data_IF_684944253999
#
_entry.id   IF_684944253999
#
_cell.length_a   1.000
_cell.length_b   1.000
_cell.length_c   1.000
_cell.angle_alpha   90.00
_cell.angle_beta   90.00
_cell.angle_gamma   90.00
#
_symmetry.space_group_name_H-M   'P 1'
#
loop_
_entity.id
_entity.type
_entity.pdbx_description
1 polymer ?
#
# COMPACT_ATOMS: atom_id res chain seq x y z
N UNK A 1 -12.10 11.10 -16.98
CA UNK A 1 -10.39 11.92 -15.71
C UNK A 1 -9.27 11.73 -16.63
N UNK A 2 -8.32 12.14 -16.52
CA UNK A 2 -6.84 12.48 -17.10
C UNK A 2 -6.70 11.48 -18.60
N UNK A 3 -6.88 10.79 -18.26
CA UNK A 3 -6.76 9.56 -19.27
C UNK A 3 -8.35 9.71 -20.28
N UNK A 4 -9.03 10.17 -20.20
CA UNK A 4 -10.31 10.80 -21.26
C UNK A 4 -9.77 12.04 -22.21
N UNK A 5 -9.08 12.57 -21.32
CA UNK A 5 -7.96 13.81 -22.13
C UNK A 5 -6.76 13.23 -22.96
N UNK A 6 -6.66 12.47 -23.41
CA UNK A 6 -5.44 11.73 -23.78
C UNK A 6 -4.23 11.75 -23.20
N UNK A 7 -4.01 12.16 -22.06
CA UNK A 7 -2.79 11.54 -21.15
C UNK A 7 -2.48 9.76 -20.94
N UNK A 8 -1.58 9.56 -21.15
CA UNK A 8 -0.51 8.38 -21.17
C UNK A 8 -0.27 7.57 -19.77
N UNK A 9 -0.55 6.47 -19.11
CA UNK A 9 0.29 6.54 -17.73
C UNK A 9 1.18 6.61 -17.53
N UNK A 10 2.15 6.35 -19.00
CA UNK A 10 3.69 6.76 -18.69
C UNK A 10 3.81 8.26 -18.38
N UNK A 11 2.79 9.23 -18.93
CA UNK A 11 2.71 10.73 -18.85
C UNK A 11 2.33 11.43 -17.25
N UNK A 12 1.72 9.89 -16.73
CA UNK A 12 0.94 10.10 -15.40
C UNK A 12 1.52 10.07 -14.36
N UNK A 13 2.45 8.84 -14.45
CA UNK A 13 3.11 7.91 -13.44
C UNK A 13 4.03 9.22 -12.65
N UNK A 14 4.90 9.96 -13.09
CA UNK A 14 5.56 10.95 -11.51
C UNK A 14 4.84 11.74 -11.16
N UNK A 15 3.26 12.34 -11.61
CA UNK A 15 2.69 13.29 -10.73
C UNK A 15 1.74 11.98 -9.67
N UNK A 16 1.51 10.51 -10.46
CA UNK A 16 0.84 9.96 -9.48
C UNK A 16 1.52 9.16 -8.43
N UNK A 17 3.12 8.84 -8.83
CA UNK A 17 3.71 8.38 -7.61
C UNK A 17 4.33 9.34 -6.53
N UNK A 18 4.17 10.48 -7.28
CA UNK A 18 4.67 11.66 -6.26
C UNK A 18 3.25 12.08 -5.16
N UNK A 19 2.05 11.85 -5.48
CA UNK A 19 1.03 12.12 -4.57
C UNK A 19 1.36 11.12 -3.56
N UNK A 20 1.29 9.30 -4.02
CA UNK A 20 1.46 8.08 -3.37
C UNK A 20 2.52 8.00 -1.81
N UNK A 21 3.38 9.06 -2.24
CA UNK A 21 4.73 8.88 -1.26
C UNK A 21 4.69 10.35 0.03
N UNK A 22 5.59 9.78 0.94
CA UNK A 22 5.80 10.58 2.05
C UNK A 22 7.12 11.04 2.32
N UNK A 23 7.46 11.36 3.23
CA UNK A 23 8.54 12.18 3.51
C UNK A 23 10.18 11.76 2.66
N UNK A 24 10.51 12.00 1.93
CA UNK A 24 12.38 11.59 1.95
C UNK A 24 12.07 9.88 1.31
N UNK A 25 11.44 9.55 0.74
CA UNK A 25 11.02 8.28 -0.02
C UNK A 25 12.68 8.02 -0.56
N UNK A 26 13.03 6.46 -0.77
CA UNK A 26 14.25 5.65 -1.08
C UNK A 26 14.40 6.44 -2.61
N UNK A 27 15.36 6.57 -3.53
CA UNK A 27 15.11 7.26 -4.61
C UNK A 27 14.84 5.94 -5.71
N UNK A 28 15.70 4.75 -5.71
CA UNK A 28 15.57 3.49 -6.46
C UNK A 28 14.32 3.59 -6.43
N UNK A 29 13.57 3.32 -5.17
CA UNK A 29 12.15 3.11 -4.90
C UNK A 29 10.97 3.50 -5.97
N UNK A 30 11.61 5.00 -5.75
CA UNK A 30 10.30 6.04 -6.54
C UNK A 30 11.07 5.63 -8.00
N UNK A 31 12.02 5.31 -8.62
CA UNK A 31 12.53 5.15 -9.93
C UNK A 31 11.78 3.95 -10.58
N UNK A 32 11.65 2.58 -9.47
CA UNK A 32 10.78 1.60 -9.82
C UNK A 32 9.80 2.18 -9.95
N UNK A 33 9.17 2.49 -8.94
CA UNK A 33 7.57 2.81 -8.73
C UNK A 33 6.94 3.89 -10.00
N UNK A 34 7.60 4.17 -10.39
CA UNK A 34 7.47 5.66 -11.93
C UNK A 34 7.57 4.67 -12.71
N UNK A 35 8.59 3.31 -12.92
CA UNK A 35 8.57 2.72 -14.56
C UNK A 35 7.32 1.46 -14.41
N UNK A 36 7.36 1.16 -13.28
CA UNK A 36 5.75 0.42 -13.04
C UNK A 36 4.59 0.84 -13.21
N UNK A 37 4.40 2.09 -12.67
CA UNK A 37 3.02 2.86 -13.16
C UNK A 37 2.95 3.34 -13.89
N UNK A 38 4.36 3.80 -15.00
CA UNK A 38 4.36 4.43 -16.30
C UNK A 38 4.03 3.17 -17.45
N UNK A 39 4.15 1.58 -16.81
CA UNK A 39 3.93 0.59 -17.36
C UNK A 39 2.84 -0.07 -17.28
N UNK A 40 1.58 0.39 -17.06
CA UNK A 40 0.19 -0.13 -16.40
C UNK A 40 -0.43 -0.09 -17.85
N UNK A 41 -1.28 -0.88 -18.26
CA UNK A 41 -1.95 -0.59 -19.25
C UNK A 41 -3.29 0.46 -19.44
N UNK A 42 -3.81 1.37 -19.94
CA UNK A 42 -4.98 2.56 -19.47
C UNK A 42 -6.42 1.87 -19.25
N UNK A 43 -6.24 0.91 -20.01
CA UNK A 43 -7.41 0.27 -19.54
C UNK A 43 -7.85 -0.93 -18.27
N UNK A 44 -6.60 -1.33 -17.62
CA UNK A 44 -6.56 -2.13 -16.74
C UNK A 44 -6.40 -1.15 -15.49
N UNK A 45 -5.54 0.05 -15.17
CA UNK A 45 -5.52 1.48 -14.50
C UNK A 45 -7.36 1.91 -14.58
N UNK A 46 -8.21 1.92 -15.62
CA UNK A 46 -9.34 2.14 -15.45
C UNK A 46 -10.23 1.01 -15.14
N UNK A 47 -9.89 -0.17 -15.26
CA UNK A 47 -10.57 -1.07 -14.48
C UNK A 47 -10.29 -1.39 -13.06
N UNK A 48 -9.09 -1.10 -12.31
CA UNK A 48 -9.28 -0.77 -11.10
C UNK A 48 -9.99 -0.11 -10.60
N UNK A 49 -9.80 1.44 -11.25
CA UNK A 49 -10.47 2.46 -10.77
C UNK A 49 -12.11 2.24 -10.23
N UNK A 50 -12.49 1.83 -11.10
CA UNK A 50 -14.02 1.25 -11.06
C UNK A 50 -14.31 0.03 -10.11
N UNK A 51 -13.21 -0.86 -10.26
CA UNK A 51 -13.46 -1.84 -9.16
C UNK A 51 -13.49 -1.59 -7.31
N UNK A 52 -12.53 -0.70 -7.31
CA UNK A 52 -12.56 0.37 -6.26
C UNK A 52 -13.95 1.05 -5.72
N UNK A 53 -14.73 1.37 -6.79
CA UNK A 53 -15.72 2.00 -6.75
C UNK A 53 -16.82 0.93 -5.44
N UNK A 54 -17.15 1.09 -4.53
CA UNK A 54 -18.60 0.41 -3.65
C UNK A 54 -17.98 -1.25 -3.27
N UNK A 55 -16.18 -1.24 -3.59
CA UNK A 55 -15.54 -2.37 -2.66
C UNK A 55 -15.93 -2.10 -1.05
N UNK A 56 -16.57 -3.02 -0.71
CA UNK A 56 -16.62 -2.85 1.37
C UNK A 56 -16.11 -4.43 1.55
N UNK A 57 -15.31 -4.65 2.24
CA UNK A 57 -15.04 -5.94 3.07
C UNK A 57 -14.78 -5.66 4.36
N UNK A 58 -15.43 -4.71 5.21
CA UNK A 58 -15.43 -4.38 6.36
C UNK A 58 -15.87 -5.48 7.24
N UNK A 59 -16.77 -6.55 6.85
CA UNK A 59 -17.66 -7.48 7.65
C UNK A 59 -16.77 -8.60 7.60
N UNK A 60 -15.85 -8.72 6.79
CA UNK A 60 -15.20 -9.87 6.84
C UNK A 60 -13.73 -9.98 7.37
N UNK A 61 -13.69 -9.02 7.81
CA UNK A 61 -12.52 -8.92 8.55
C UNK A 61 -11.87 -9.74 9.76
N UNK A 62 -13.38 -9.92 10.76
CA UNK A 62 -13.78 -10.82 11.91
C UNK A 62 -13.42 -12.29 10.97
N UNK A 63 -13.83 -12.98 10.23
CA UNK A 63 -13.48 -14.14 9.72
C UNK A 63 -12.08 -14.46 9.69
N UNK A 64 -11.53 -13.11 9.45
CA UNK A 64 -9.43 -13.83 9.15
C UNK A 64 -9.01 -14.28 10.34
N UNK A 65 -8.67 -15.90 10.13
CA UNK A 65 -8.41 -16.66 11.23
C UNK A 65 -7.02 -16.75 11.01
N UNK A 66 -6.03 -16.36 10.30
CA UNK A 66 -4.84 -16.62 9.87
C UNK A 66 -3.92 -15.35 10.50
N UNK A 67 -3.24 -15.43 11.11
CA UNK A 67 -2.16 -14.16 11.72
C UNK A 67 -1.93 -13.55 10.60
N UNK A 68 -2.06 -12.29 11.02
CA UNK A 68 -1.92 -11.04 10.15
C UNK A 68 -1.24 -9.56 10.66
N UNK A 69 -0.21 -9.41 9.37
CA UNK A 69 0.06 -8.08 9.65
C UNK A 69 -0.40 -7.44 8.61
N UNK A 70 -0.42 -5.66 9.69
CA UNK A 70 -1.01 -4.44 8.91
C UNK A 70 -0.23 -3.52 9.16
N UNK A 71 0.32 -3.63 7.55
CA UNK A 71 1.78 -2.16 7.72
C UNK A 71 0.96 -0.82 7.18
N UNK A 72 1.27 0.27 7.64
CA UNK A 72 0.75 1.42 7.04
C UNK A 72 2.19 2.22 7.15
N UNK A 73 2.27 3.50 6.11
CA UNK A 73 2.93 4.98 6.44
C UNK A 73 2.36 5.72 6.91
N UNK A 74 2.59 6.63 7.59
CA UNK A 74 2.16 7.73 8.64
C UNK A 74 1.72 8.81 7.84
N UNK A 75 2.15 8.64 6.83
CA UNK A 75 1.98 9.71 5.18
C UNK A 75 0.77 9.62 4.55
N UNK A 76 0.32 8.10 4.39
CA UNK A 76 0.16 7.80 3.38
C UNK A 76 -2.26 8.42 3.84
N UNK A 77 -1.98 8.85 2.39
CA UNK A 77 -3.66 9.18 2.15
C UNK A 77 -4.30 8.26 1.38
N UNK A 78 -4.32 7.45 1.15
CA UNK A 78 -4.96 6.61 0.18
C UNK A 78 -5.30 5.42 0.94
N UNK A 79 -4.45 5.14 2.08
CA UNK A 79 -4.91 4.11 3.49
C UNK A 79 -4.48 4.59 4.67
N UNK A 80 -4.56 5.82 4.63
CA UNK A 80 -4.70 6.44 5.80
C UNK A 80 -4.38 5.38 7.09
N UNK A 81 -3.24 5.64 8.03
CA UNK A 81 -2.85 4.76 9.19
C UNK A 81 -3.99 4.51 10.33
N UNK A 82 -4.45 5.65 10.14
CA UNK A 82 -5.41 5.78 11.56
C UNK A 82 -6.72 4.18 11.11
N UNK A 83 -7.19 4.40 10.02
CA UNK A 83 -7.87 3.83 9.07
C UNK A 83 -7.47 2.26 9.74
N UNK A 84 -6.20 2.29 8.36
CA UNK A 84 -5.71 0.89 9.13
C UNK A 84 -4.82 0.23 10.01
N UNK A 85 -4.54 0.90 11.75
CA UNK A 85 -4.68 0.50 12.73
C UNK A 85 -6.11 -0.29 12.85
N UNK A 86 -7.29 0.81 12.69
CA UNK A 86 -9.05 0.43 13.03
C UNK A 86 -9.07 -0.58 12.29
N UNK A 87 -8.38 -1.46 11.07
CA UNK A 87 -8.56 -2.44 10.11
C UNK A 87 -8.11 -3.44 11.12
N UNK A 88 -7.06 -3.59 11.50
CA UNK A 88 -5.87 -4.51 12.19
C UNK A 88 -6.87 -4.42 13.82
N UNK A 89 -7.49 -3.77 14.42
CA UNK A 89 -8.12 -4.07 15.52
C UNK A 89 -9.62 -4.97 15.42
N UNK A 90 -10.03 -5.10 13.98
CA UNK A 90 -10.80 -6.09 13.22
C UNK A 90 -10.34 -7.48 13.08
N UNK A 91 -9.30 -7.60 13.37
CA UNK A 91 -8.61 -8.59 12.62
C UNK A 91 -8.25 -9.34 14.13
N UNK A 92 -8.42 -11.00 14.33
CA UNK A 92 -8.51 -11.25 15.88
C UNK A 92 -7.08 -11.77 15.93
N UNK A 93 -6.27 -11.72 14.93
CA UNK A 93 -4.79 -12.36 14.97
C UNK A 93 -4.00 -11.28 14.14
N UNK A 94 -4.11 -9.61 14.57
CA UNK A 94 -3.14 -9.28 13.68
C UNK A 94 -2.25 -8.40 14.62
N UNK A 95 -1.19 -8.11 13.85
CA UNK A 95 0.07 -7.19 14.68
C UNK A 95 -0.26 -5.94 13.70
N UNK A 96 -0.38 -5.14 14.28
CA UNK A 96 -0.18 -3.55 13.50
C UNK A 96 1.43 -2.82 13.66
N UNK A 97 1.50 -2.39 12.52
CA UNK A 97 3.32 -1.51 12.55
C UNK A 97 3.19 -0.53 11.37
N UNK A 98 3.06 0.78 12.18
CA UNK A 98 3.25 2.09 11.04
C UNK A 98 4.28 2.84 10.90
N UNK A 99 4.90 3.07 9.95
CA UNK A 99 6.38 3.49 9.59
C UNK A 99 6.03 4.75 9.25
N UNK A 100 6.76 5.52 10.36
CA UNK A 100 6.39 6.88 10.32
C UNK A 100 7.73 7.51 9.27
N UNK A 101 6.86 8.96 8.28
CA UNK A 101 6.85 9.68 7.46
C UNK A 101 6.85 8.76 5.90
N UNK A 102 6.50 7.65 5.84
CA UNK A 102 6.32 6.60 4.83
C UNK A 102 5.12 7.29 4.05
N UNK A 103 4.66 6.86 3.05
CA UNK A 103 3.86 7.64 2.13
C UNK A 103 2.56 5.69 2.11
N UNK A 104 1.95 5.99 1.04
CA UNK A 104 1.10 4.45 0.70
C UNK A 104 2.42 3.08 -0.03
N UNK A 105 3.32 4.13 -0.88
CA UNK A 105 4.07 2.84 -1.54
C UNK A 105 5.63 2.24 -0.29
N UNK A 106 5.34 2.10 1.13
CA UNK A 106 5.86 1.82 2.29
C UNK A 106 7.06 1.29 1.51
N UNK A 107 6.83 -0.31 1.03
CA UNK A 107 8.03 -1.34 0.79
C UNK A 107 8.90 -0.37 -0.23
N UNK A 108 8.62 0.50 -1.08
CA UNK A 108 9.52 1.03 -1.91
C UNK A 108 10.18 2.37 -1.37
N UNK A 109 9.45 2.92 -0.29
CA UNK A 109 9.84 4.02 0.23
C UNK A 109 10.81 4.19 1.99
N UNK A 110 10.57 3.19 2.08
CA UNK A 110 11.26 2.34 3.34
C UNK A 110 11.99 0.87 3.29
N UNK A 111 12.21 0.39 2.41
CA UNK A 111 12.71 -1.23 1.78
C UNK A 111 13.20 -1.64 3.19
N UNK A 112 13.85 -1.37 4.16
CA UNK A 112 15.14 -1.91 5.02
C UNK A 112 13.85 -2.05 5.98
N UNK A 113 13.16 -1.15 6.60
CA UNK A 113 11.90 -0.98 7.95
C UNK A 113 10.72 -1.47 7.34
N UNK A 114 10.55 -2.11 6.52
CA UNK A 114 8.94 -2.79 5.78
C UNK A 114 9.86 -4.28 6.04
N UNK A 115 10.99 -4.31 5.41
CA UNK A 115 11.65 -6.20 5.39
C UNK A 115 11.85 -6.21 6.54
N UNK A 116 12.05 -5.53 7.92
CA UNK A 116 12.59 -5.83 9.40
C UNK A 116 11.35 -6.40 9.72
N UNK A 117 10.00 -5.68 9.37
CA UNK A 117 8.86 -5.55 10.44
C UNK A 117 7.93 -7.22 9.70
N UNK A 118 8.06 -7.20 8.46
CA UNK A 118 7.73 -8.50 7.88
C UNK A 118 8.64 -9.64 8.00
N UNK A 119 10.02 -9.30 8.07
CA UNK A 119 10.56 -10.24 8.50
C UNK A 119 10.73 -11.03 9.96
N UNK A 120 10.55 -10.18 10.74
CA UNK A 120 9.87 -10.43 12.27
C UNK A 120 8.24 -11.06 12.31
N UNK A 121 7.40 -10.56 11.54
CA UNK A 121 5.92 -11.12 11.71
C UNK A 121 6.53 -12.83 10.76
N UNK A 122 6.86 -13.11 9.80
CA UNK A 122 7.77 -13.97 9.20
C UNK A 122 8.17 -15.34 10.26
N UNK A 123 8.92 -14.67 11.11
CA UNK A 123 9.80 -15.80 12.33
C UNK A 123 8.55 -16.05 13.10
N UNK A 124 7.68 -14.80 13.61
CA UNK A 124 6.74 -15.62 14.44
C UNK A 124 5.77 -16.47 14.07
N UNK A 125 5.39 -16.25 12.86
CA UNK A 125 4.46 -17.29 12.47
C UNK A 125 5.30 -18.82 12.20
N UNK A 126 6.17 -19.01 11.93
CA UNK A 126 6.95 -19.97 11.76
C UNK A 126 6.99 -20.96 12.70
N UNK A 127 7.35 -19.82 13.89
CA UNK A 127 7.68 -20.72 15.41
C UNK A 127 6.39 -21.17 15.85
N UNK A 128 4.93 -20.57 15.43
CA UNK A 128 3.79 -21.18 16.08
C UNK A 128 2.86 -22.19 15.35
N UNK A 129 4.07 -22.35 13.80
CA UNK A 129 3.57 -23.86 13.30
C UNK A 129 4.11 -24.85 13.60
#
# INVERSE_FOLDING_TARGET
GPLDRGKTMKSLAPTLVGELVGDHPDASGMELARDCMGSVPEASYRAMMLALLGFDQRKALVDIAVPTLVLSGSKDKNAPAPMMAKMAAYIPSSTYVELEGAGHLVNLERPQAFDAALGQFLKRIEVAA
#
